data_IF_886696239736
#
_entry.id   IF_886696239736
#
_cell.length_a   1.000
_cell.length_b   1.000
_cell.length_c   1.000
_cell.angle_alpha   90.00
_cell.angle_beta   90.00
_cell.angle_gamma   90.00
#
_symmetry.space_group_name_H-M   'P 1'
#
loop_
_entity.id
_entity.type
_entity.pdbx_description
1 polymer ?
#
# COMPACT_ATOMS: atom_id res chain seq x y z
N UNK A 1 -28.99 63.98 29.44
CA UNK A 1 -29.07 62.61 30.07
C UNK A 1 -28.02 62.51 30.74
N UNK A 2 -26.91 62.81 32.21
CA UNK A 2 -27.16 61.31 33.10
C UNK A 2 -26.34 60.04 32.43
N UNK A 3 -25.42 59.78 32.54
CA UNK A 3 -24.25 60.11 33.70
C UNK A 3 -22.91 59.20 32.85
N UNK A 4 -21.81 58.98 33.24
CA UNK A 4 -21.33 58.82 34.99
C UNK A 4 -19.14 58.63 34.91
N UNK A 5 -18.78 59.05 35.03
CA UNK A 5 -17.81 58.95 36.34
C UNK A 5 -16.45 58.99 35.61
N UNK A 6 -15.08 59.90 35.88
CA UNK A 6 -14.09 59.62 36.88
C UNK A 6 -13.05 58.07 37.11
N UNK A 7 -12.12 58.25 36.94
CA UNK A 7 -11.10 58.25 37.89
C UNK A 7 -9.59 58.51 36.95
N UNK A 8 -8.39 59.51 37.22
CA UNK A 8 -7.55 59.57 37.26
C UNK A 8 -6.77 58.53 37.73
N UNK A 9 -4.96 58.22 37.44
CA UNK A 9 -4.51 57.16 37.76
C UNK A 9 -4.47 55.99 37.23
N UNK A 10 -2.83 55.66 37.10
CA UNK A 10 -1.80 56.03 37.36
C UNK A 10 -0.71 55.87 36.07
N UNK A 11 0.19 56.73 35.67
CA UNK A 11 1.38 56.40 35.00
C UNK A 11 2.38 56.08 35.53
N UNK A 12 3.20 54.96 35.27
CA UNK A 12 4.71 54.37 35.83
C UNK A 12 4.83 53.25 35.44
N UNK A 13 5.69 52.81 34.82
CA UNK A 13 7.44 52.73 34.11
C UNK A 13 7.62 52.35 33.10
N UNK A 14 8.04 53.31 32.44
CA UNK A 14 8.89 53.18 31.29
C UNK A 14 10.47 52.17 31.89
N UNK A 15 10.33 51.20 31.25
CA UNK A 15 11.15 50.05 30.90
C UNK A 15 11.67 49.73 29.50
N UNK A 16 12.44 49.86 28.74
CA UNK A 16 12.54 50.16 27.21
C UNK A 16 12.01 48.94 26.53
N UNK A 17 10.93 48.61 26.08
CA UNK A 17 10.85 47.52 24.82
C UNK A 17 11.42 47.98 23.61
N UNK A 18 12.12 47.95 23.16
CA UNK A 18 13.14 47.82 22.06
C UNK A 18 11.74 47.27 21.04
N UNK A 19 11.40 48.30 19.65
CA UNK A 19 10.61 48.19 18.97
C UNK A 19 11.16 47.17 17.92
N UNK A 20 10.35 45.88 18.03
CA UNK A 20 10.25 44.86 17.35
C UNK A 20 8.50 44.91 16.52
N UNK A 21 8.56 45.28 15.51
CA UNK A 21 7.36 45.49 14.58
C UNK A 21 6.99 43.81 14.49
N UNK A 22 6.32 43.67 15.51
CA UNK A 22 5.90 42.06 14.99
C UNK A 22 4.72 42.19 13.94
N UNK A 23 5.31 42.15 12.68
CA UNK A 23 4.51 42.04 11.18
C UNK A 23 3.46 40.77 11.63
N UNK A 24 2.47 40.77 11.93
CA UNK A 24 1.56 39.48 11.97
C UNK A 24 2.02 38.50 10.82
N UNK A 25 2.69 37.51 11.24
CA UNK A 25 2.99 36.25 9.84
C UNK A 25 1.73 35.71 9.90
N UNK A 26 1.14 36.09 8.71
CA UNK A 26 -0.11 35.53 8.10
C UNK A 26 0.64 33.51 7.89
N UNK A 27 0.33 33.04 8.69
CA UNK A 27 0.68 31.89 8.70
C UNK A 27 0.36 31.20 7.19
N UNK A 28 1.36 31.04 6.08
CA UNK A 28 0.64 30.23 4.98
C UNK A 28 0.76 29.52 4.82
N UNK A 29 -0.94 29.92 4.44
CA UNK A 29 -2.06 28.11 4.28
C UNK A 29 -0.97 27.32 3.30
N UNK A 30 -0.84 26.54 3.97
CA UNK A 30 0.44 25.12 3.67
C UNK A 30 -0.42 24.26 2.37
N UNK A 31 -0.15 24.67 1.27
CA UNK A 31 -0.23 24.19 -0.20
C UNK A 31 -1.07 22.64 0.26
N UNK A 32 -2.20 22.49 -0.07
CA UNK A 32 -2.60 21.27 -0.23
C UNK A 32 -1.86 20.04 -0.84
N UNK A 33 -1.47 19.38 -0.17
CA UNK A 33 -0.09 18.00 -1.32
C UNK A 33 -0.72 17.49 -2.08
N UNK A 34 0.40 17.99 -3.56
CA UNK A 34 -0.43 17.56 -4.64
C UNK A 34 0.55 16.15 -5.10
N UNK A 35 0.19 15.12 -6.01
CA UNK A 35 1.07 13.96 -6.73
C UNK A 35 2.12 14.38 -7.07
N UNK A 36 3.67 13.75 -7.10
CA UNK A 36 4.82 13.98 -7.56
C UNK A 36 5.20 12.91 -8.55
N UNK A 37 6.04 13.19 -9.47
CA UNK A 37 6.29 11.71 -10.35
C UNK A 37 6.98 10.84 -9.37
N UNK A 38 7.66 11.26 -8.57
CA UNK A 38 8.35 10.32 -7.38
C UNK A 38 7.47 9.89 -5.98
N UNK A 39 6.21 9.83 -6.17
CA UNK A 39 5.23 8.90 -5.93
C UNK A 39 5.18 7.75 -6.36
N UNK A 40 5.18 7.76 -7.74
CA UNK A 40 4.88 6.34 -8.51
C UNK A 40 5.85 5.18 -8.80
N UNK A 41 6.92 5.83 -7.93
CA UNK A 41 8.04 4.77 -7.83
C UNK A 41 8.65 3.97 -6.66
N UNK A 42 7.26 4.14 -5.92
CA UNK A 42 7.10 3.74 -4.59
C UNK A 42 5.88 2.78 -4.20
N UNK A 43 6.72 2.53 -2.54
CA UNK A 43 5.82 1.51 -2.36
C UNK A 43 4.70 2.16 -1.16
N UNK A 44 3.47 1.49 -0.63
CA UNK A 44 2.09 1.91 -0.13
C UNK A 44 1.99 0.67 0.86
N UNK A 45 2.30 0.85 1.98
CA UNK A 45 1.85 -0.02 3.09
C UNK A 45 0.75 -0.01 4.38
N UNK A 46 0.23 -0.54 4.71
CA UNK A 46 -0.88 -0.78 5.37
C UNK A 46 -0.65 -1.91 6.70
N UNK A 47 0.17 -1.56 7.89
CA UNK A 47 -0.14 -2.46 8.94
C UNK A 47 -1.38 -2.67 9.29
N UNK A 48 -2.56 -2.03 9.25
CA UNK A 48 -3.46 -2.32 9.68
C UNK A 48 -4.68 -3.25 9.07
N UNK A 49 -4.30 -3.16 7.62
CA UNK A 49 -4.95 -4.13 6.69
C UNK A 49 -3.79 -5.33 6.10
N UNK A 50 -2.48 -5.16 6.80
CA UNK A 50 -1.44 -5.85 6.15
C UNK A 50 -1.38 -6.15 4.73
N UNK A 51 -1.35 -4.96 4.06
CA UNK A 51 -1.40 -5.10 2.53
C UNK A 51 -0.61 -4.11 2.24
N UNK A 52 0.18 -4.56 1.24
CA UNK A 52 0.78 -3.14 0.29
C UNK A 52 0.88 -3.27 -1.04
N UNK A 53 1.25 -2.41 -1.62
CA UNK A 53 1.29 -2.33 -2.93
C UNK A 53 2.47 -1.26 -3.79
N UNK A 54 2.45 -1.67 -5.13
CA UNK A 54 3.06 -0.73 -5.66
C UNK A 54 3.11 -0.39 -7.20
N UNK A 55 3.54 0.45 -7.81
CA UNK A 55 3.09 0.81 -9.49
C UNK A 55 4.66 0.50 -9.75
N UNK A 56 5.00 -0.69 -10.49
CA UNK A 56 5.93 -0.77 -11.51
C UNK A 56 5.82 -1.13 -13.07
N UNK A 57 7.10 -1.21 -13.96
CA UNK A 57 7.32 -0.82 -14.81
C UNK A 57 7.51 -2.15 -15.44
N UNK A 58 7.10 -3.19 -16.34
CA UNK A 58 7.64 -4.30 -17.44
C UNK A 58 8.05 -3.26 -18.65
N UNK A 59 9.82 -3.47 -19.07
CA UNK A 59 10.24 -3.45 -20.46
C UNK A 59 10.00 -4.82 -20.81
N UNK A 60 9.39 -4.85 -21.90
CA UNK A 60 9.79 -5.88 -22.88
C UNK A 60 10.35 -5.64 -24.59
N UNK A 61 11.51 -5.34 -25.03
CA UNK A 61 12.30 -4.89 -25.72
C UNK A 61 12.04 -3.30 -25.66
N UNK A 62 11.55 -2.43 -26.84
CA UNK A 62 11.02 -1.29 -26.68
C UNK A 62 9.53 -0.98 -26.29
N UNK A 63 8.76 -1.90 -25.53
CA UNK A 63 7.45 -1.66 -24.99
C UNK A 63 7.63 -1.37 -23.45
N UNK A 64 7.29 -0.42 -22.97
CA UNK A 64 7.57 -0.44 -21.19
C UNK A 64 5.74 -0.37 -20.97
N UNK A 65 5.01 -1.36 -20.24
CA UNK A 65 3.47 -1.76 -19.86
C UNK A 65 3.85 -1.47 -18.04
N UNK A 66 3.46 -0.11 -17.41
CA UNK A 66 2.93 -0.18 -15.86
C UNK A 66 1.99 -0.86 -15.25
N UNK A 67 2.22 -1.57 -14.42
CA UNK A 67 1.51 -2.44 -14.11
C UNK A 67 1.49 -2.27 -12.00
N UNK A 68 0.18 -2.51 -11.28
CA UNK A 68 0.14 -2.56 -10.28
C UNK A 68 0.09 -3.80 -9.53
N UNK A 69 1.23 -3.91 -8.64
CA UNK A 69 1.48 -5.09 -7.88
C UNK A 69 0.44 -4.51 -6.38
N UNK A 70 -0.01 -5.82 -6.13
CA UNK A 70 -0.92 -5.79 -4.85
C UNK A 70 -1.02 -6.91 -3.58
N UNK A 71 0.11 -6.95 -2.81
CA UNK A 71 0.17 -7.89 -1.76
C UNK A 71 -0.42 -8.02 -0.37
N UNK A 72 -1.17 -8.97 -0.26
CA UNK A 72 -1.98 -9.81 0.98
C UNK A 72 -1.34 -9.97 1.73
N UNK A 73 -0.90 -9.38 2.87
CA UNK A 73 -0.17 -10.89 4.15
C UNK A 73 -1.20 -11.28 5.15
N UNK A 74 -3.14 -10.95 4.73
CA UNK A 74 -3.55 -11.24 5.99
C UNK A 74 -4.02 -12.39 6.82
N UNK A 75 -5.58 -12.84 5.66
CA UNK A 75 -6.27 -14.20 6.30
C UNK A 75 -5.69 -15.08 4.61
N UNK A 76 -6.04 -14.47 3.56
CA UNK A 76 -5.37 -15.09 2.26
C UNK A 76 -4.43 -14.47 1.69
N UNK A 77 -2.84 -14.88 2.10
CA UNK A 77 -1.99 -14.56 1.76
C UNK A 77 -1.83 -14.68 0.02
N UNK A 78 -1.61 -13.33 -0.74
CA UNK A 78 -1.36 -13.96 -1.87
C UNK A 78 -0.93 -12.18 -2.96
N UNK A 79 -0.40 -12.35 -3.52
CA UNK A 79 0.25 -11.36 -4.61
C UNK A 79 -0.66 -11.34 -5.69
N UNK A 80 -1.13 -10.69 -5.97
CA UNK A 80 -2.16 -9.75 -7.46
C UNK A 80 -1.69 -8.71 -8.71
N UNK A 81 -1.46 -9.02 -9.62
CA UNK A 81 -0.66 -8.54 -10.88
C UNK A 81 -1.74 -7.78 -11.59
N UNK A 82 -1.91 -6.53 -12.03
CA UNK A 82 -2.94 -5.74 -12.48
C UNK A 82 -1.87 -4.99 -13.58
N UNK A 83 -2.47 -5.48 -15.00
CA UNK A 83 -1.58 -4.77 -15.75
C UNK A 83 -2.79 -3.35 -16.47
N UNK A 84 -2.18 -1.71 -16.12
CA UNK A 84 -2.42 -0.73 -16.40
C UNK A 84 -2.66 -0.26 -17.55
N UNK A 85 -4.50 0.28 -17.59
CA UNK A 85 -5.02 0.37 -18.78
C UNK A 85 -4.50 1.79 -19.33
N UNK A 86 -3.56 2.16 -20.10
CA UNK A 86 -3.30 3.47 -20.22
C UNK A 86 -2.51 4.22 -19.30
N UNK A 87 -2.35 5.95 -18.95
CA UNK A 87 -1.97 6.82 -18.84
C UNK A 87 -2.93 6.62 -17.58
N UNK A 88 -2.74 7.06 -15.63
CA UNK A 88 -3.03 7.47 -15.07
C UNK A 88 -3.67 8.92 -15.02
N UNK A 89 -4.39 8.82 -14.37
CA UNK A 89 -5.32 9.91 -14.60
C UNK A 89 -5.49 11.39 -13.01
N UNK A 90 -4.59 12.80 -13.35
CA UNK A 90 -4.80 13.03 -12.18
C UNK A 90 -6.29 14.24 -11.95
N UNK A 91 -6.49 14.46 -10.77
CA UNK A 91 -7.81 15.34 -10.57
C UNK A 91 -7.00 16.74 -10.80
N UNK A 92 -8.15 17.62 -11.02
CA UNK A 92 -7.93 19.12 -10.94
C UNK A 92 -7.03 19.74 -9.93
N UNK A 93 -7.21 19.28 -8.92
CA UNK A 93 -6.47 20.30 -7.98
C UNK A 93 -5.31 19.08 -7.12
N UNK A 94 -4.65 17.86 -7.96
CA UNK A 94 -3.56 17.74 -8.12
C UNK A 94 -3.32 16.36 -7.20
N UNK A 95 -5.05 15.83 -6.68
CA UNK A 95 -4.68 14.98 -4.97
C UNK A 95 -4.83 13.72 -5.08
N UNK A 96 -5.69 13.37 -6.23
CA UNK A 96 -5.74 12.53 -6.79
C UNK A 96 -5.48 11.86 -8.13
N UNK A 97 -5.28 10.88 -8.16
CA UNK A 97 -4.64 9.81 -8.95
C UNK A 97 -5.82 8.49 -9.44
N UNK A 98 -5.97 8.54 -10.54
CA UNK A 98 -6.84 6.95 -11.33
C UNK A 98 -6.63 5.89 -11.93
N UNK A 99 -6.28 5.30 -11.86
CA UNK A 99 -6.32 4.52 -12.41
C UNK A 99 -6.78 3.10 -12.89
N UNK A 100 -6.92 2.46 -14.38
CA UNK A 100 -7.68 2.01 -14.69
C UNK A 100 -6.35 0.62 -14.64
N UNK A 101 -6.77 -0.94 -14.27
CA UNK A 101 -6.32 -1.94 -14.85
C UNK A 101 -7.24 -3.25 -14.79
N UNK A 102 -6.57 -4.29 -15.53
CA UNK A 102 -6.72 -5.53 -15.69
C UNK A 102 -6.17 -6.39 -14.83
N UNK A 103 -6.65 -7.67 -13.82
CA UNK A 103 -5.77 -8.37 -13.35
C UNK A 103 -5.13 -9.81 -14.54
N UNK A 104 -4.23 -10.27 -14.22
CA UNK A 104 -3.31 -11.14 -14.56
C UNK A 104 -3.93 -11.99 -14.12
N UNK A 105 -4.24 -13.43 -14.80
CA UNK A 105 -4.95 -14.68 -14.10
C UNK A 105 -3.99 -15.69 -14.90
N UNK A 106 -3.37 -16.67 -14.09
CA UNK A 106 -2.88 -17.97 -14.60
C UNK A 106 -3.51 -19.11 -14.59
N UNK A 107 -3.77 -19.75 -16.18
CA UNK A 107 -4.76 -20.88 -16.01
C UNK A 107 -3.49 -21.83 -16.33
N UNK A 108 -3.32 -22.58 -15.65
CA UNK A 108 -2.62 -24.20 -15.70
C UNK A 108 -3.55 -25.57 -16.59
N UNK A 109 -3.40 -25.77 -17.94
CA UNK A 109 -4.01 -27.12 -18.51
C UNK A 109 -2.43 -27.62 -19.05
N UNK A 110 -2.79 -28.79 -19.10
CA UNK A 110 -1.72 -29.60 -19.48
C UNK A 110 -0.52 -29.85 -19.48
N UNK A 111 -0.15 -29.25 -17.99
CA UNK A 111 1.31 -28.64 -17.31
C UNK A 111 1.84 -27.30 -18.23
N UNK A 112 1.44 -26.74 -18.46
CA UNK A 112 1.87 -25.32 -19.40
C UNK A 112 0.87 -24.19 -18.49
N UNK A 113 1.29 -23.67 -17.91
CA UNK A 113 0.70 -22.52 -17.50
C UNK A 113 1.04 -21.10 -18.61
N UNK A 114 -0.45 -20.90 -18.65
CA UNK A 114 -0.67 -19.72 -19.73
C UNK A 114 -1.33 -18.78 -18.98
N UNK A 115 -0.69 -17.69 -18.92
CA UNK A 115 -0.91 -16.28 -18.63
C UNK A 115 -1.71 -15.64 -19.51
N UNK A 116 -2.91 -14.92 -18.87
CA UNK A 116 -3.89 -14.43 -19.56
C UNK A 116 -4.59 -13.10 -18.94
N UNK A 117 -5.64 -11.85 -19.45
CA UNK A 117 -5.75 -10.85 -18.94
C UNK A 117 -7.57 -11.07 -18.76
N UNK A 118 -8.09 -10.80 -17.25
CA UNK A 118 -8.92 -10.14 -17.31
C UNK A 118 -9.99 -9.89 -17.80
N UNK A 119 -11.10 -10.35 -18.53
CA UNK A 119 -11.71 -9.53 -19.12
C UNK A 119 -12.72 -8.27 -18.53
N UNK A 120 -12.32 -7.92 -17.20
CA UNK A 120 -13.03 -7.35 -16.10
C UNK A 120 -12.09 -5.93 -16.28
N UNK A 121 -12.38 -4.77 -16.63
CA UNK A 121 -11.32 -3.69 -16.25
C UNK A 121 -11.68 -3.13 -14.44
N UNK A 122 -10.92 -2.81 -13.58
CA UNK A 122 -11.12 -2.47 -12.58
C UNK A 122 -10.39 -0.97 -12.49
N UNK A 123 -11.07 -0.17 -11.78
CA UNK A 123 -10.54 1.10 -11.20
C UNK A 123 -10.42 1.52 -10.17
N UNK A 124 -9.17 2.16 -9.44
CA UNK A 124 -8.65 2.22 -8.36
C UNK A 124 -8.70 4.03 -8.15
N UNK A 125 -8.63 4.59 -6.94
CA UNK A 125 -8.30 5.95 -6.75
C UNK A 125 -7.43 6.20 -5.94
N UNK A 126 -6.05 6.48 -5.83
CA UNK A 126 -5.05 7.34 -4.92
C UNK A 126 -5.09 8.44 -4.47
N UNK A 127 -5.09 8.82 -3.13
CA UNK A 127 -5.50 10.17 -2.97
C UNK A 127 -4.20 10.40 -2.27
N UNK A 128 -3.58 11.34 -2.01
CA UNK A 128 -2.24 12.15 -1.29
C UNK A 128 -3.68 12.85 -0.13
N UNK A 129 -2.75 12.26 0.73
CA UNK A 129 -3.26 13.22 2.04
C UNK A 129 -2.55 13.92 3.17
N UNK A 130 -0.92 13.51 2.80
CA UNK A 130 0.01 14.44 3.20
C UNK A 130 1.19 13.64 2.13
N UNK A 131 2.98 14.43 2.73
CA UNK A 131 3.96 13.53 1.97
C UNK A 131 4.21 12.38 1.85
N UNK A 132 3.55 11.87 3.01
CA UNK A 132 3.99 9.99 3.09
C UNK A 132 2.77 9.03 3.21
N UNK A 133 1.09 10.10 3.49
CA UNK A 133 0.48 9.31 4.00
C UNK A 133 -1.08 9.18 2.51
N UNK A 134 -1.32 8.40 1.80
CA UNK A 134 -2.07 8.11 1.06
C UNK A 134 -3.14 7.05 1.19
N UNK A 135 -4.44 7.50 0.58
CA UNK A 135 -6.01 6.71 0.97
C UNK A 135 -6.11 5.88 -0.42
N UNK A 136 -6.37 4.59 -0.40
CA UNK A 136 -7.22 3.89 -1.40
C UNK A 136 -8.32 2.94 -1.01
N UNK A 137 -9.03 2.76 -1.77
CA UNK A 137 -10.20 1.26 -1.55
C UNK A 137 -9.85 0.33 -1.54
N UNK A 138 -10.11 -0.88 -0.82
CA UNK A 138 -9.92 -2.03 -0.79
C UNK A 138 -10.74 -2.69 -1.05
N UNK A 139 -11.35 -3.78 -1.44
CA UNK A 139 -12.52 -4.28 -1.55
C UNK A 139 -12.43 -5.38 -0.30
N UNK A 140 -13.53 -6.18 0.55
CA UNK A 140 -13.66 -7.02 1.69
C UNK A 140 -13.42 -8.32 1.14
N UNK A 141 -13.48 -9.07 1.92
CA UNK A 141 -12.85 -10.70 1.92
C UNK A 141 -11.53 -11.21 1.30
N UNK A 142 -11.50 -12.46 0.91
CA UNK A 142 -9.99 -12.90 0.84
C UNK A 142 -9.09 -12.82 -0.36
N UNK A 143 -9.94 -12.30 -1.26
CA UNK A 143 -9.23 -12.15 -2.58
C UNK A 143 -9.05 -10.09 -2.44
N UNK A 144 -8.96 -9.38 -1.58
CA UNK A 144 -9.06 -8.19 -1.85
C UNK A 144 -8.16 -7.67 -2.68
N UNK A 145 -8.85 -6.44 -3.33
CA UNK A 145 -8.08 -5.67 -4.65
C UNK A 145 -8.45 -4.30 -4.39
N UNK A 146 -7.48 -3.68 -5.50
CA UNK A 146 -7.68 -2.04 -5.16
C UNK A 146 -8.60 -1.92 -5.88
N UNK A 147 -9.56 -0.55 -5.60
CA UNK A 147 -11.05 -0.47 -6.31
C UNK A 147 -11.60 0.73 -5.90
N UNK A 148 -12.58 1.68 -6.90
CA UNK A 148 -13.12 2.44 -6.19
C UNK A 148 -14.32 2.36 -4.95
N UNK A 149 -14.49 1.16 -4.54
CA UNK A 149 -15.33 0.92 -3.93
C UNK A 149 -14.65 0.06 -2.48
N UNK A 150 -15.51 -0.06 -1.39
CA UNK A 150 -15.01 -1.07 -0.67
C UNK A 150 -14.61 0.14 1.01
N UNK A 151 -13.21 -0.90 1.48
CA UNK A 151 -13.02 -0.52 2.86
C UNK A 151 -11.71 0.65 2.47
N UNK A 152 -11.83 2.26 3.18
CA UNK A 152 -10.98 2.98 2.65
C UNK A 152 -9.72 2.70 3.65
N UNK A 153 -8.55 2.40 3.02
CA UNK A 153 -7.26 2.28 3.40
C UNK A 153 -6.36 3.60 3.83
N UNK A 154 -5.59 3.88 4.58
CA UNK A 154 -4.56 4.55 4.86
C UNK A 154 -3.13 3.80 4.54
N UNK A 155 -2.87 4.34 3.80
CA UNK A 155 -1.49 3.52 3.32
C UNK A 155 -0.10 4.49 3.79
N UNK A 156 0.96 3.84 3.33
CA UNK A 156 2.10 4.97 4.45
C UNK A 156 3.35 4.82 2.96
N UNK A 157 3.39 5.70 2.54
CA UNK A 157 4.62 5.57 1.35
C UNK A 157 6.10 5.22 2.11
N UNK A 158 6.81 4.73 1.40
CA UNK A 158 8.11 4.20 1.61
C UNK A 158 9.05 4.03 0.33
N UNK A 159 10.04 3.94 0.50
CA UNK A 159 10.69 3.68 -0.50
C UNK A 159 11.82 2.40 -0.91
N UNK A 160 11.79 1.30 0.70
CA UNK A 160 11.82 -0.21 0.42
C UNK A 160 10.41 -0.67 0.58
N UNK A 161 10.50 -1.83 -0.36
CA UNK A 161 9.82 -2.69 -0.12
C UNK A 161 9.42 -3.36 1.11
N UNK A 162 7.93 -3.33 1.42
CA UNK A 162 7.63 -4.01 2.79
C UNK A 162 7.29 -5.59 3.05
N UNK A 163 7.45 -6.27 1.30
CA UNK A 163 6.95 -7.75 1.21
C UNK A 163 7.96 -8.61 2.21
N UNK A 164 9.20 -8.63 2.40
CA UNK A 164 9.76 -9.42 3.22
C UNK A 164 9.41 -9.39 5.13
N UNK A 165 8.99 -8.18 5.20
CA UNK A 165 9.36 -7.70 6.49
C UNK A 165 7.37 -7.94 6.90
N UNK A 166 6.73 -8.05 6.04
CA UNK A 166 5.32 -8.32 6.02
C UNK A 166 4.81 -9.71 5.83
N UNK A 167 5.87 -10.52 5.23
CA UNK A 167 5.37 -12.06 5.17
C UNK A 167 5.99 -12.92 6.15
N UNK A 168 7.12 -12.02 6.54
CA UNK A 168 7.90 -12.29 8.17
C UNK A 168 6.60 -12.25 9.50
N UNK A 169 6.42 -10.80 9.31
CA UNK A 169 5.56 -10.49 10.18
C UNK A 169 4.05 -11.01 10.79
N UNK A 170 3.33 -10.87 9.54
CA UNK A 170 2.02 -11.13 9.35
C UNK A 170 1.50 -12.65 8.38
N UNK A 171 2.31 -13.31 7.77
CA UNK A 171 2.58 -14.39 6.60
C UNK A 171 3.08 -15.60 7.12
N UNK A 172 3.82 -15.49 7.82
CA UNK A 172 5.11 -16.89 7.92
C UNK A 172 4.66 -17.65 8.51
N UNK A 173 3.25 -17.34 9.98
CA UNK A 173 2.62 -18.22 10.75
C UNK A 173 1.83 -18.97 10.14
N UNK A 174 1.21 -18.50 8.94
CA UNK A 174 0.13 -19.19 8.12
C UNK A 174 0.60 -19.91 6.99
N UNK A 175 1.66 -19.21 6.36
CA UNK A 175 2.54 -20.29 5.31
C UNK A 175 2.82 -21.64 5.95
N UNK A 176 3.68 -21.70 7.62
CA UNK A 176 3.98 -22.61 7.96
C UNK A 176 2.71 -23.24 7.89
N UNK A 177 1.59 -23.03 8.84
CA UNK A 177 0.25 -23.74 8.69
C UNK A 177 0.20 -24.63 7.45
N UNK A 178 -0.12 -24.16 6.27
CA UNK A 178 -0.36 -24.58 4.97
C UNK A 178 0.64 -25.53 4.59
N UNK A 179 2.28 -25.21 4.58
CA UNK A 179 2.85 -26.24 4.52
C UNK A 179 3.13 -27.45 5.37
N UNK A 180 2.75 -27.28 6.85
CA UNK A 180 2.38 -28.62 7.40
C UNK A 180 1.43 -29.43 6.99
N UNK A 181 0.40 -28.81 6.76
CA UNK A 181 -0.72 -29.42 6.41
C UNK A 181 -0.74 -30.23 4.67
N UNK A 182 0.12 -29.51 3.89
CA UNK A 182 0.49 -29.76 2.47
C UNK A 182 1.70 -31.16 2.74
N UNK A 183 2.83 -31.11 3.82
CA UNK A 183 3.30 -31.91 3.73
C UNK A 183 3.32 -33.31 4.58
N UNK A 184 1.85 -32.90 5.44
CA UNK A 184 1.24 -34.16 6.05
C UNK A 184 0.57 -34.95 5.04
N UNK A 185 -0.12 -34.44 3.86
CA UNK A 185 -1.08 -35.21 2.77
C UNK A 185 0.35 -36.00 2.02
N UNK A 186 1.32 -35.57 1.81
CA UNK A 186 3.01 -36.00 0.87
C UNK A 186 3.10 -37.50 2.03
N UNK A 187 3.27 -37.38 2.87
CA UNK A 187 3.75 -38.14 3.89
C UNK A 187 2.86 -39.31 4.34
N UNK A 188 1.77 -39.17 3.78
CA UNK A 188 1.13 -40.21 3.81
C UNK A 188 0.58 -41.24 2.41
N UNK A 189 1.06 -40.51 1.48
CA UNK A 189 1.28 -41.12 0.03
C UNK A 189 2.75 -41.60 -0.09
N UNK A 190 3.32 -41.01 0.56
CA UNK A 190 5.18 -41.82 0.44
C UNK A 190 5.58 -42.14 1.46
N UNK A 191 4.75 -42.44 2.56
CA UNK A 191 5.45 -43.02 3.87
C UNK A 191 6.64 -42.71 4.12
N UNK A 192 6.31 -41.36 4.36
CA UNK A 192 7.94 -40.24 5.01
C UNK A 192 7.68 -40.24 6.52
N UNK A 193 8.85 -40.64 7.19
CA UNK A 193 9.25 -40.33 8.68
C UNK A 193 8.77 -38.89 8.90
N UNK A 194 8.62 -38.65 10.62
CA UNK A 194 8.50 -37.23 10.75
C UNK A 194 9.31 -36.18 10.58
N UNK A 195 10.78 -36.61 10.80
CA UNK A 195 11.70 -35.85 10.68
C UNK A 195 11.67 -35.31 8.51
N UNK A 196 11.39 -36.49 7.82
CA UNK A 196 11.28 -36.35 6.40
C UNK A 196 9.91 -35.23 6.61
N UNK A 197 8.55 -35.15 6.96
CA UNK A 197 7.80 -34.50 6.91
C UNK A 197 7.76 -33.16 7.23
N UNK A 198 8.62 -32.75 8.43
CA UNK A 198 9.33 -31.94 8.77
C UNK A 198 10.24 -30.88 8.15
N UNK A 199 11.32 -31.84 7.40
CA UNK A 199 11.89 -31.25 6.38
C UNK A 199 11.21 -30.46 5.54
N UNK A 200 10.46 -31.26 4.87
CA UNK A 200 9.63 -31.14 3.47
C UNK A 200 8.75 -29.78 4.03
N UNK A 201 7.84 -29.67 4.87
CA UNK A 201 7.55 -28.44 5.27
C UNK A 201 7.66 -27.12 5.58
N UNK A 202 9.35 -27.34 6.15
CA UNK A 202 9.79 -26.29 6.12
C UNK A 202 10.39 -25.86 4.64
N UNK A 203 10.33 -26.44 3.57
CA UNK A 203 11.00 -26.69 2.35
C UNK A 203 9.89 -25.92 1.72
N UNK A 204 8.63 -26.08 1.87
CA UNK A 204 7.35 -25.66 1.08
C UNK A 204 7.15 -24.44 1.64
N UNK A 205 7.53 -24.20 3.21
CA UNK A 205 7.12 -22.61 3.82
C UNK A 205 8.13 -21.75 2.94
N UNK A 206 9.56 -21.81 3.11
CA UNK A 206 10.72 -20.93 2.79
C UNK A 206 10.46 -20.93 1.10
N UNK A 207 9.50 -22.03 0.24
CA UNK A 207 9.84 -21.38 -1.26
C UNK A 207 8.67 -20.64 -1.46
N UNK A 208 7.40 -20.95 -0.59
CA UNK A 208 6.65 -20.02 -0.35
C UNK A 208 6.68 -18.77 -0.20
N UNK A 209 7.02 -18.56 0.88
CA UNK A 209 7.20 -16.77 1.31
C UNK A 209 8.37 -16.33 0.54
N UNK A 210 9.33 -17.05 -0.13
CA UNK A 210 9.80 -16.56 -1.32
C UNK A 210 9.78 -16.11 -2.40
N UNK A 211 8.99 -17.18 -2.27
CA UNK A 211 8.43 -17.03 -4.20
C UNK A 211 7.20 -15.74 -4.03
N UNK A 212 6.18 -15.83 -2.43
CA UNK A 212 5.57 -14.30 -2.98
C UNK A 212 6.31 -12.97 -2.66
N UNK A 213 7.69 -13.30 -1.93
CA UNK A 213 8.08 -12.07 -1.63
C UNK A 213 8.70 -11.15 -2.88
N UNK A 214 9.40 -12.64 -3.92
CA UNK A 214 9.60 -12.16 -5.23
C UNK A 214 8.76 -11.45 -6.29
N UNK A 215 7.70 -12.40 -5.87
CA UNK A 215 6.11 -11.98 -6.76
C UNK A 215 6.03 -10.34 -6.27
N UNK A 216 6.36 -9.91 -5.57
CA UNK A 216 5.63 -8.55 -5.17
C UNK A 216 7.04 -7.57 -5.23
N UNK A 217 7.97 -7.81 -6.13
CA UNK A 217 8.91 -6.83 -6.55
C UNK A 217 8.85 -6.40 -8.08
#
# INVERSE_FOLDING_TARGET
MRRLWMKLGVVALTLGTFGGLATPSVASAKAKPRFKTADLTRYYKSAKTKTAFHIASLTDGKKTQPYVILGDFDKAINVQHGILQGKGKVSKNGRTLTFKYKLVTYKTANQKTVQSLSKKVYTFKLTKKSATKFTAYLTKGTNRRLATKGTKVTYTQTKTSPAQSYMNKYGKSRIDAYSKTVAAQNAKQNNWTTAQEAQVATQISDQLSSTLVKMFY
#
